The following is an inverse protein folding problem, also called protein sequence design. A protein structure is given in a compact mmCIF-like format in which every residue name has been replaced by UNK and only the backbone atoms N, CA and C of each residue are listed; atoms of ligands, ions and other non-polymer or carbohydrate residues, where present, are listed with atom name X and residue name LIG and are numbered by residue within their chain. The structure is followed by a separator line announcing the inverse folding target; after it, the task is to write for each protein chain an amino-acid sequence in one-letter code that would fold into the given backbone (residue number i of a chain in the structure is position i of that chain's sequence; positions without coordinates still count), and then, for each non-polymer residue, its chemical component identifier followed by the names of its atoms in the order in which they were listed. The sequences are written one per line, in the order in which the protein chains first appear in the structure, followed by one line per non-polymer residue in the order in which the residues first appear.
data_IF_544699902218
#
_entry.id   IF_544699902218
#
_cell.length_a   1.000
_cell.length_b   1.000
_cell.length_c   1.000
_cell.angle_alpha   90.00
_cell.angle_beta   90.00
_cell.angle_gamma   90.00
#
_symmetry.space_group_name_H-M   'P 1'
#
loop_
_entity.id
_entity.type
_entity.pdbx_description
1 polymer ?
#
# COMPACT_ATOMS: atom_id res chain seq x y z
N UNK A 1 -1.44 9.03 2.11
CA UNK A 1 -0.48 10.20 0.83
C UNK A 1 0.00 9.12 -0.38
N UNK A 2 -0.40 9.23 -1.27
CA UNK A 2 0.61 8.81 -2.69
C UNK A 2 0.89 9.28 -3.91
N UNK A 3 1.91 8.89 -4.38
CA UNK A 3 2.71 9.49 -5.32
C UNK A 3 3.35 8.72 -6.68
N UNK A 4 2.89 9.13 -7.38
CA UNK A 4 3.99 7.87 -8.59
C UNK A 4 5.62 8.22 -9.21
N UNK A 5 6.29 7.44 -8.60
CA UNK A 5 7.71 7.80 -9.02
C UNK A 5 8.44 6.98 -9.96
N UNK A 6 7.59 6.40 -10.54
CA UNK A 6 8.03 5.67 -12.08
C UNK A 6 7.01 5.36 -12.86
N UNK A 7 6.54 5.42 -14.44
CA UNK A 7 6.48 4.95 -15.02
C UNK A 7 6.98 3.44 -15.64
N UNK A 8 6.13 2.31 -16.07
CA UNK A 8 6.94 1.10 -16.67
C UNK A 8 5.82 0.36 -17.45
N UNK A 9 6.83 -0.18 -18.48
CA UNK A 9 5.82 -0.72 -19.33
C UNK A 9 5.28 -2.46 -19.20
N UNK A 10 5.44 -3.14 -17.86
CA UNK A 10 5.10 -4.12 -17.79
C UNK A 10 5.15 -4.27 -16.32
N UNK A 11 4.36 -5.35 -15.35
CA UNK A 11 4.46 -5.85 -14.12
C UNK A 11 5.58 -6.08 -13.76
N UNK A 12 6.70 -6.39 -14.44
CA UNK A 12 7.32 -7.64 -14.34
C UNK A 12 8.49 -6.34 -14.04
N UNK A 13 9.16 -5.20 -14.83
CA UNK A 13 9.62 -3.92 -14.15
C UNK A 13 8.96 -3.75 -13.03
N UNK A 14 7.94 -3.33 -12.77
CA UNK A 14 7.14 -2.69 -11.55
C UNK A 14 7.48 -3.42 -10.51
N UNK A 15 7.78 -4.62 -10.48
CA UNK A 15 8.20 -5.44 -9.00
C UNK A 15 10.16 -5.72 -8.67
N UNK A 16 10.23 -5.84 -10.25
CA UNK A 16 11.88 -5.39 -10.05
C UNK A 16 12.67 -4.11 -9.53
N UNK A 17 11.69 -2.66 -9.44
CA UNK A 17 11.61 -1.27 -9.25
C UNK A 17 11.32 -1.42 -7.74
N UNK A 18 10.15 -2.14 -7.24
CA UNK A 18 9.94 -2.25 -5.82
C UNK A 18 10.56 -3.09 -5.16
N UNK A 19 11.20 -4.20 -5.68
CA UNK A 19 12.85 -5.03 -5.04
C UNK A 19 13.75 -3.93 -5.26
N UNK A 20 14.31 -3.43 -6.08
CA UNK A 20 15.38 -2.11 -6.07
C UNK A 20 14.62 -1.19 -4.69
N UNK A 21 13.56 -0.46 -4.27
CA UNK A 21 13.49 0.46 -3.39
C UNK A 21 13.30 -0.71 -1.97
N UNK A 22 13.27 -1.54 -2.54
CA UNK A 22 13.30 -2.70 -0.75
C UNK A 22 14.77 -2.40 0.20
N UNK A 23 15.75 -2.10 -0.78
CA UNK A 23 17.37 -1.89 0.14
C UNK A 23 16.74 -0.81 0.38
N UNK A 24 16.01 0.24 1.13
CA UNK A 24 16.04 1.51 1.89
C UNK A 24 14.70 1.37 2.10
N UNK A 25 13.49 1.04 1.58
CA UNK A 25 11.97 0.99 2.18
C UNK A 25 11.55 -0.30 2.61
N UNK A 26 11.69 -0.78 4.35
CA UNK A 26 11.03 -1.53 4.18
C UNK A 26 9.43 -1.89 3.81
N UNK A 27 9.19 -2.81 3.35
CA UNK A 27 7.80 -3.12 2.24
C UNK A 27 6.73 -3.65 3.21
N UNK A 28 7.16 -3.74 4.71
CA UNK A 28 5.95 -4.15 5.73
C UNK A 28 5.69 -3.30 6.85
N UNK A 29 4.67 -2.57 6.40
CA UNK A 29 3.98 -1.90 7.26
C UNK A 29 3.60 -2.92 8.89
N UNK A 30 3.96 -1.95 10.09
CA UNK A 30 3.27 -2.88 10.97
C UNK A 30 2.12 -2.65 11.12
N UNK A 31 1.06 -3.20 10.58
CA UNK A 31 -0.15 -2.95 10.52
C UNK A 31 -1.14 -2.36 12.44
N UNK A 32 -0.37 -3.03 13.28
CA UNK A 32 -0.76 -2.34 14.81
C UNK A 32 -0.78 -0.86 15.12
N UNK A 33 0.32 -0.86 14.41
CA UNK A 33 0.97 0.64 14.79
C UNK A 33 0.25 1.54 13.62
N UNK A 34 0.29 1.34 12.98
CA UNK A 34 -0.98 1.73 11.66
C UNK A 34 -1.86 2.00 11.74
N UNK A 35 -2.77 1.27 12.57
CA UNK A 35 -3.97 1.33 13.01
C UNK A 35 -4.02 2.56 13.81
N UNK A 36 -3.36 2.32 15.46
CA UNK A 36 -2.94 3.27 16.20
C UNK A 36 -2.58 4.61 15.80
N UNK A 37 -1.84 4.84 14.96
CA UNK A 37 -1.46 6.35 14.23
C UNK A 37 -2.74 6.92 13.66
N UNK A 38 -3.69 6.67 13.87
CA UNK A 38 -5.57 7.06 13.11
C UNK A 38 -4.83 7.63 11.94
N UNK A 39 -5.02 9.02 11.54
CA UNK A 39 -4.72 9.77 10.19
C UNK A 39 -3.38 10.62 10.60
N UNK A 40 -2.72 10.30 11.66
CA UNK A 40 -1.43 10.97 11.80
C UNK A 40 -0.86 10.56 10.26
N UNK A 41 -0.20 11.82 9.67
CA UNK A 41 0.66 11.52 8.14
C UNK A 41 1.30 12.30 8.60
N UNK A 42 2.66 12.01 7.66
CA UNK A 42 3.49 12.63 7.49
C UNK A 42 3.05 14.16 6.95
N UNK A 43 3.92 14.98 7.42
CA UNK A 43 3.76 16.71 5.89
C UNK A 43 4.17 16.46 4.80
N UNK A 44 3.56 17.17 4.11
CA UNK A 44 4.26 16.94 2.85
C UNK A 44 5.76 17.35 2.51
N UNK A 45 6.46 17.67 3.23
CA UNK A 45 7.63 18.25 3.12
C UNK A 45 7.96 16.76 3.52
N UNK A 46 7.81 16.37 4.88
CA UNK A 46 8.50 14.90 5.03
C UNK A 46 8.22 13.67 3.83
N UNK A 47 7.11 13.86 3.68
CA UNK A 47 6.64 13.41 2.02
C UNK A 47 7.24 13.17 0.99
N UNK A 48 7.58 14.75 0.84
CA UNK A 48 8.38 14.84 -0.34
C UNK A 48 9.29 14.63 -0.43
N UNK A 49 10.97 14.36 0.83
CA UNK A 49 11.72 14.52 0.95
C UNK A 49 12.15 12.34 1.29
N UNK A 50 10.95 12.13 1.52
CA UNK A 50 10.85 10.45 1.30
C UNK A 50 11.33 10.21 -0.42
N UNK A 51 10.14 10.70 -0.88
CA UNK A 51 9.90 11.18 -2.55
C UNK A 51 11.04 10.72 -3.45
N UNK A 52 11.93 12.31 -2.84
CA UNK A 52 13.13 12.75 -3.54
C UNK A 52 14.07 11.39 -3.43
N UNK A 53 14.34 11.22 -2.03
CA UNK A 53 15.35 9.70 -1.84
C UNK A 53 14.62 8.28 -2.58
N UNK A 54 13.84 8.39 -2.84
CA UNK A 54 13.08 7.39 -3.46
C UNK A 54 13.51 7.53 -5.39
N UNK A 55 13.19 9.12 -5.43
CA UNK A 55 13.57 8.80 -7.06
C UNK A 55 14.99 9.12 -6.72
N UNK A 56 16.34 9.70 -6.26
CA UNK A 56 17.30 9.40 -6.20
C UNK A 56 18.07 8.22 -6.22
N UNK A 57 17.71 7.19 -5.31
CA UNK A 57 17.81 5.92 -5.94
C UNK A 57 17.42 5.17 -7.03
N UNK A 58 16.49 5.41 -7.30
CA UNK A 58 16.23 4.85 -8.60
C UNK A 58 16.68 5.51 -9.69
N UNK A 59 17.08 6.74 -9.83
CA UNK A 59 18.33 7.06 -10.43
C UNK A 59 19.47 7.07 -10.89
N UNK A 60 20.08 6.68 -9.52
CA UNK A 60 21.19 5.96 -9.52
C UNK A 60 21.63 4.38 -10.14
N UNK A 61 20.30 3.81 -9.71
CA UNK A 61 20.29 2.59 -10.13
C UNK A 61 20.34 2.48 -11.41
N UNK A 62 19.17 3.38 -12.35
CA UNK A 62 19.13 3.39 -14.02
C UNK A 62 20.34 4.02 -14.67
N UNK A 63 21.62 4.83 -14.01
CA UNK A 63 22.77 5.32 -14.46
C UNK A 63 23.90 4.31 -13.77
N UNK A 64 23.46 3.51 -13.55
CA UNK A 64 24.47 2.71 -12.81
C UNK A 64 24.81 1.33 -13.36
N UNK A 65 25.75 0.28 -12.89
CA UNK A 65 25.46 -1.19 -13.36
C UNK A 65 24.18 -1.85 -13.15
N UNK A 66 23.58 -1.65 -12.44
CA UNK A 66 22.49 -2.08 -12.31
C UNK A 66 21.25 -1.89 -13.36
N UNK A 67 21.38 -0.76 -14.16
CA UNK A 67 20.68 -0.48 -15.44
C UNK A 67 19.63 -1.33 -16.23
N UNK A 68 20.31 -2.20 -16.43
CA UNK A 68 20.00 -3.30 -17.63
C UNK A 68 19.11 -4.12 -16.81
N UNK A 69 19.13 -4.60 -15.64
CA UNK A 69 18.37 -5.33 -14.51
C UNK A 69 16.70 -4.54 -14.06
N UNK A 70 17.20 -3.40 -14.23
CA UNK A 70 16.13 -2.77 -13.58
C UNK A 70 15.07 -2.30 -14.88
N UNK A 71 15.36 -2.17 -16.27
CA UNK A 71 14.96 -1.27 -17.47
C UNK A 71 14.56 -3.15 -17.65
N UNK A 72 14.89 -4.18 -17.60
CA UNK A 72 14.52 -5.90 -17.75
C UNK A 72 13.53 -5.79 -19.35
N UNK A 73 13.97 -7.09 -20.11
CA UNK A 73 13.37 -7.12 -21.22
C UNK A 73 11.75 -6.50 -21.40
N UNK A 74 11.14 -5.93 -21.90
CA UNK A 74 9.94 -5.90 -22.51
C UNK A 74 9.42 -7.01 -23.54
N UNK A 75 8.50 -7.75 -22.90
CA UNK A 75 7.35 -9.01 -23.90
C UNK A 75 7.44 -7.81 -25.29
N UNK A 76 7.34 -8.63 -26.60
CA UNK A 76 7.51 -8.57 -27.90
C UNK A 76 6.36 -7.96 -28.30
N UNK A 77 4.97 -8.29 -27.04
CA UNK A 77 3.67 -7.93 -27.84
C UNK A 77 3.03 -6.52 -27.18
N UNK A 78 4.44 -6.66 -26.27
CA UNK A 78 4.14 -4.60 -25.62
C UNK A 78 4.23 -3.53 -26.83
N UNK A 79 3.51 -2.71 -27.28
CA UNK A 79 3.40 -1.76 -28.20
C UNK A 79 4.44 -0.60 -28.12
N UNK A 80 4.81 0.19 -26.66
CA UNK A 80 5.41 0.86 -26.09
C UNK A 80 6.77 0.69 -26.11
N UNK A 81 7.44 1.19 -26.15
CA UNK A 81 8.89 1.44 -25.89
C UNK A 81 9.14 2.13 -24.89
N UNK A 82 8.54 2.12 -24.50
CA UNK A 82 8.22 2.36 -22.71
C UNK A 82 9.62 1.92 -21.96
N UNK A 83 10.59 2.05 -21.77
CA UNK A 83 11.67 1.95 -20.58
C UNK A 83 10.62 2.59 -19.94
N UNK A 84 11.83 2.20 -18.61
CA UNK A 84 11.52 3.25 -16.99
C UNK A 84 11.50 4.52 -16.95
N UNK A 85 10.54 4.96 -17.18
CA UNK A 85 10.80 6.50 -17.12
C UNK A 85 10.06 7.42 -15.50
N UNK A 86 11.05 7.86 -14.89
CA UNK A 86 11.09 8.36 -13.82
C UNK A 86 10.19 9.43 -13.93
N UNK A 87 9.58 9.65 -12.85
CA UNK A 87 8.20 11.09 -12.38
C UNK A 87 8.50 12.19 -11.33
N UNK A 88 9.73 12.78 -12.15
CA UNK A 88 10.36 13.83 -11.43
C UNK A 88 8.84 14.81 -10.87
N UNK A 89 7.90 15.16 -11.41
CA UNK A 89 6.92 15.82 -11.39
C UNK A 89 5.33 14.53 -11.15
N UNK A 90 5.26 14.40 -9.93
CA UNK A 90 3.60 13.62 -10.14
C UNK A 90 2.84 14.86 -9.12
N UNK A 91 1.59 14.34 -9.14
CA UNK A 91 0.47 14.78 -8.20
C UNK A 91 0.55 13.75 -6.69
N UNK A 92 0.57 14.23 -5.53
CA UNK A 92 0.29 13.98 -4.63
C UNK A 92 -1.14 13.60 -4.12
N UNK A 93 -1.28 12.38 -4.48
CA UNK A 93 -2.70 12.15 -3.67
C UNK A 93 -3.28 11.76 -2.41
N UNK A 94 -3.48 12.72 -1.65
CA UNK A 94 -4.08 12.54 -0.22
C UNK A 94 -5.08 11.27 -0.51
N UNK A 95 -4.90 10.53 0.38
CA UNK A 95 -5.85 9.06 0.95
C UNK A 95 -6.44 9.45 2.30
N UNK A 96 -7.76 9.30 2.49
CA UNK A 96 -8.37 9.66 3.64
C UNK A 96 -9.05 8.11 4.17
N UNK A 97 -8.62 8.01 5.29
CA UNK A 97 -9.34 6.61 5.64
C UNK A 97 -10.32 7.01 6.90
N UNK A 98 -11.95 6.46 6.67
CA UNK A 98 -12.85 7.06 7.45
C UNK A 98 -12.74 5.98 8.66
N UNK A 99 -12.59 6.96 10.01
CA UNK A 99 -13.33 6.42 11.19
C UNK A 99 -13.78 6.92 11.96
N UNK A 100 -15.13 6.68 12.29
CA UNK A 100 -15.91 7.77 13.26
C UNK A 100 -15.97 7.87 14.60
N UNK A 101 -15.05 6.76 15.06
CA UNK A 101 -14.66 6.44 16.64
C UNK A 101 -13.41 6.14 16.68
N UNK A 102 -12.87 6.81 17.66
CA UNK A 102 -11.28 6.53 17.83
C UNK A 102 -11.27 4.99 18.07
N UNK A 103 -10.08 4.41 18.06
CA UNK A 103 -10.02 2.59 17.57
C UNK A 103 -10.12 2.16 19.06
N UNK A 104 -10.59 1.21 19.57
CA UNK A 104 -10.67 0.77 20.93
C UNK A 104 -8.97 0.22 21.40
N UNK A 105 -8.59 0.75 22.39
CA UNK A 105 -7.51 1.13 23.06
C UNK A 105 -6.71 -0.93 23.49
N UNK A 106 -7.96 -2.18 23.45
CA UNK A 106 -7.50 -3.05 23.00
C UNK A 106 -7.33 -3.48 21.74
N UNK A 107 -6.71 -3.52 20.82
CA UNK A 107 -7.31 -4.04 19.32
C UNK A 107 -6.69 -5.64 18.93
N UNK A 108 -8.38 -6.26 19.11
CA UNK A 108 -8.34 -8.23 18.70
C UNK A 108 -8.72 -8.14 17.52
N UNK A 109 -7.74 -9.02 16.60
CA UNK A 109 -7.88 -9.81 15.14
C UNK A 109 -9.33 -10.28 15.71
N UNK A 110 -10.11 -10.38 14.51
CA UNK A 110 -11.39 -11.09 14.36
C UNK A 110 -10.82 -12.21 13.21
N UNK A 111 -11.33 -13.37 13.25
CA UNK A 111 -11.21 -14.15 12.45
C UNK A 111 -12.02 -15.36 11.94
N UNK A 112 -12.32 -15.80 10.62
CA UNK A 112 -13.72 -16.55 11.04
C UNK A 112 -13.46 -18.01 10.72
N UNK A 113 -12.31 -18.67 10.59
CA UNK A 113 -11.26 -19.54 11.16
C UNK A 113 -12.20 -19.97 12.46
N UNK A 114 -12.18 -19.05 13.48
CA UNK A 114 -12.19 -18.74 14.98
C UNK A 114 -13.93 -18.81 15.45
N UNK A 115 -14.60 -17.98 14.68
CA UNK A 115 -15.64 -17.72 14.83
C UNK A 115 -16.13 -17.45 13.20
N UNK A 116 -17.15 -18.22 13.07
CA UNK A 116 -17.43 -18.41 11.71
C UNK A 116 -18.64 -17.54 12.00
N UNK A 117 -19.42 -16.74 12.60
CA UNK A 117 -20.26 -15.50 12.20
C UNK A 117 -19.48 -14.06 13.57
N UNK A 118 -19.74 -12.98 12.35
CA UNK A 118 -19.14 -12.12 12.71
C UNK A 118 -20.41 -10.57 12.84
N UNK A 119 -21.25 -10.64 13.90
CA UNK A 119 -22.22 -9.42 13.69
C UNK A 119 -21.19 -8.06 15.02
N UNK A 120 -21.05 -7.47 14.20
CA UNK A 120 -21.11 -5.94 14.92
C UNK A 120 -20.91 -4.46 14.12
N UNK A 121 -20.67 -3.38 14.51
CA UNK A 121 -21.14 -2.64 14.21
C UNK A 121 -19.54 -1.26 12.99
N UNK A 122 -19.68 -1.68 12.38
CA UNK A 122 -18.63 -0.99 11.83
C UNK A 122 -17.89 0.47 12.05
N UNK A 123 -17.12 1.15 12.83
CA UNK A 123 -16.57 2.15 13.02
C UNK A 123 -15.16 2.67 12.33
N UNK A 124 -14.93 1.97 11.72
CA UNK A 124 -14.18 2.54 9.94
C UNK A 124 -13.34 1.40 9.16
N UNK A 125 -13.04 2.26 8.35
CA UNK A 125 -11.41 1.40 7.11
C UNK A 125 -10.19 1.99 7.27
N UNK A 126 -9.06 1.01 7.15
CA UNK A 126 -8.19 1.85 7.06
C UNK A 126 -7.33 0.80 6.20
N UNK A 127 -7.17 0.83 5.08
CA UNK A 127 -6.76 -0.07 3.73
C UNK A 127 -7.71 -1.22 4.22
N UNK A 128 -6.94 -2.39 4.01
CA UNK A 128 -7.16 -3.83 3.72
C UNK A 128 -8.34 -4.20 5.55
N UNK A 129 -8.40 -3.34 6.39
CA UNK A 129 -8.64 -3.52 7.79
C UNK A 129 -10.06 -2.94 7.96
N UNK A 130 -11.11 -3.81 8.15
CA UNK A 130 -12.54 -2.83 8.48
C UNK A 130 -12.39 -3.01 10.04
N UNK A 131 -12.83 -1.80 10.63
CA UNK A 131 -12.77 -1.45 11.88
C UNK A 131 -14.03 -1.75 13.01
N UNK A 132 -14.08 -2.49 13.46
CA UNK A 132 -15.81 -2.93 14.63
C UNK A 132 -15.44 -2.77 15.89
N UNK A 133 -16.23 -2.54 16.46
CA UNK A 133 -16.47 -1.98 17.88
C UNK A 133 -16.33 -3.26 18.55
N UNK A 134 -15.85 -4.77 18.32
CA UNK A 134 -15.52 -5.86 19.06
C UNK A 134 -14.26 -6.20 18.27
N UNK A 135 -13.45 -5.78 17.50
CA UNK A 135 -12.11 -5.90 17.40
C UNK A 135 -11.98 -5.31 15.51
N UNK A 136 -10.72 -5.85 14.76
CA UNK A 136 -10.25 -5.36 13.62
C UNK A 136 -10.27 -6.72 12.78
N UNK A 137 -11.02 -6.53 11.61
CA UNK A 137 -11.11 -7.73 11.00
C UNK A 137 -10.18 -7.07 9.61
N UNK A 138 -9.00 -8.28 9.00
CA UNK A 138 -8.70 -8.06 7.51
C UNK A 138 -9.08 -8.76 6.76
N UNK A 139 -9.74 -7.88 6.22
CA UNK A 139 -10.41 -8.33 4.39
C UNK A 139 -9.85 -9.58 3.79
N UNK A 140 -8.28 -9.03 3.79
CA UNK A 140 -7.64 -9.94 2.89
C UNK A 140 -7.21 -11.37 3.05
N UNK A 141 -7.32 -11.74 4.37
CA UNK A 141 -7.34 -12.78 5.09
C UNK A 141 -8.13 -14.21 4.91
N UNK A 142 -9.67 -13.54 4.53
CA UNK A 142 -10.55 -13.98 4.57
C UNK A 142 -11.08 -14.23 2.44
N UNK A 143 -10.02 -13.54 2.13
CA UNK A 143 -10.16 -13.92 0.11
C UNK A 143 -10.55 -15.26 0.45
N UNK A 144 -11.66 -15.50 -0.23
CA UNK A 144 -12.08 -17.02 -1.05
C UNK A 144 -13.38 -17.69 -0.33
N UNK A 145 -13.74 -16.65 0.87
CA UNK A 145 -14.77 -16.98 1.76
C UNK A 145 -16.33 -16.84 0.69
N UNK A 146 -16.88 -18.13 0.81
CA UNK A 146 -18.47 -17.72 0.39
C UNK A 146 -18.79 -17.28 1.92
N UNK A 147 -19.47 -15.86 2.02
CA UNK A 147 -20.17 -15.57 3.24
C UNK A 147 -21.54 -14.96 2.97
N UNK A 148 -22.64 -14.97 3.73
CA UNK A 148 -23.92 -14.53 3.80
C UNK A 148 -23.60 -13.30 4.27
N UNK A 149 -24.09 -11.90 3.86
CA UNK A 149 -23.99 -10.91 4.42
C UNK A 149 -24.98 -9.75 4.41
N UNK A 150 -25.70 -9.71 5.42
CA UNK A 150 -26.38 -8.74 5.78
C UNK A 150 -26.54 -7.20 7.11
N UNK A 151 -27.07 -6.09 6.39
CA UNK A 151 -26.63 -5.32 6.96
C UNK A 151 -28.14 -4.66 8.19
N UNK A 152 -28.22 -4.56 8.67
CA UNK A 152 -29.61 -4.03 10.09
C UNK A 152 -29.09 -2.39 10.09
N UNK A 153 -29.93 -2.13 9.47
CA UNK A 153 -29.88 -0.44 9.71
C UNK A 153 -31.09 0.33 10.88
#
# INVERSE_FOLDING_TARGET
MAVLVAAVGSRHQAGILEEFLSQKFADKSHWMKMLKSGNNRPTAEEFNLVRGEALELLRNGLNGAKADQLRAPLPKSVPTAADVRLLDSAQIVSIFFPLWNPLPEKITSLNLDKSPILEASVLGIKGQYLIFDSGVFNVRRHEGYVVNFEIQN
#
